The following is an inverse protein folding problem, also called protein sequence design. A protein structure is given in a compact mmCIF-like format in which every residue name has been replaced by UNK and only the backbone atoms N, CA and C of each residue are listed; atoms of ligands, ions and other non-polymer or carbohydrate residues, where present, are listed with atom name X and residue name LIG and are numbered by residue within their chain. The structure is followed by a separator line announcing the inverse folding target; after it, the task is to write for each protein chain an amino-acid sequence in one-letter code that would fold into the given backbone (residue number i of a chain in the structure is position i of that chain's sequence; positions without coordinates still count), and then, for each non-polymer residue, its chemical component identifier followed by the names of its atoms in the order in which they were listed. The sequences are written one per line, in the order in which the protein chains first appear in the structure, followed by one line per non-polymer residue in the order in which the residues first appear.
data_IF_077296279301
#
_entry.id   IF_077296279301
#
_cell.length_a   1.000
_cell.length_b   1.000
_cell.length_c   1.000
_cell.angle_alpha   90.00
_cell.angle_beta   90.00
_cell.angle_gamma   90.00
#
_symmetry.space_group_name_H-M   'P 1'
#
loop_
_entity.id
_entity.type
_entity.pdbx_description
1 polymer ?
#
# COMPACT_ATOMS: atom_id res chain seq x y z
N UNK A 1 8.31 0.25 -17.41
CA UNK A 1 8.11 -0.90 -16.32
C UNK A 1 6.01 -1.03 -16.03
N UNK A 2 6.10 -2.56 -16.43
CA UNK A 2 4.43 -2.27 -16.58
C UNK A 2 4.04 -3.81 -15.36
N UNK A 3 3.40 -3.68 -14.55
CA UNK A 3 2.58 -4.09 -13.53
C UNK A 3 2.05 -5.82 -14.13
N UNK A 4 3.18 -7.00 -13.98
CA UNK A 4 2.80 -8.26 -14.67
C UNK A 4 1.73 -8.80 -13.51
N UNK A 5 1.83 -8.46 -12.30
CA UNK A 5 1.47 -9.25 -10.88
C UNK A 5 1.28 -8.42 -10.00
N UNK A 6 0.09 -8.23 -9.42
CA UNK A 6 -0.66 -8.04 -8.18
C UNK A 6 -0.78 -8.67 -7.56
N UNK A 7 -0.58 -8.71 -5.96
CA UNK A 7 -0.76 -9.33 -4.83
C UNK A 7 -2.26 -8.05 -4.09
N UNK A 8 -2.98 -9.18 -3.88
CA UNK A 8 -4.10 -8.23 -2.56
C UNK A 8 -4.28 -8.83 -1.13
N UNK A 9 -4.10 -8.43 -0.33
CA UNK A 9 -4.30 -9.03 1.05
C UNK A 9 -6.21 -9.45 1.16
N UNK A 10 -6.78 -10.46 1.61
CA UNK A 10 -7.93 -10.69 1.71
C UNK A 10 -7.95 -11.39 3.24
N UNK A 11 -8.81 -10.84 3.80
CA UNK A 11 -9.63 -11.07 5.08
C UNK A 11 -11.08 -11.04 5.46
N UNK A 12 -11.37 -10.78 6.60
CA UNK A 12 -13.01 -10.53 7.10
C UNK A 12 -13.58 -9.28 7.00
N UNK A 13 -12.96 -8.43 6.90
CA UNK A 13 -12.88 -6.97 7.12
C UNK A 13 -14.01 -6.69 6.00
N UNK A 14 -14.80 -6.14 6.37
CA UNK A 14 -16.14 -5.82 5.56
C UNK A 14 -15.35 -4.84 4.11
N UNK A 15 -14.21 -4.07 4.14
CA UNK A 15 -13.49 -3.35 3.59
C UNK A 15 -12.29 -4.25 2.56
N UNK A 16 -12.70 -5.59 2.36
CA UNK A 16 -11.58 -6.51 2.02
C UNK A 16 -12.36 -6.61 0.21
N UNK A 17 -13.72 -6.65 0.62
CA UNK A 17 -14.62 -6.61 -0.96
C UNK A 17 -13.87 -5.78 -1.52
N UNK A 18 -14.10 -4.14 -1.20
CA UNK A 18 -13.52 -2.57 -1.77
C UNK A 18 -12.27 -2.98 -2.15
N UNK A 19 -11.37 -3.84 -1.24
CA UNK A 19 -10.09 -3.75 -1.73
C UNK A 19 -9.62 -4.68 -2.69
N UNK A 20 -10.67 -5.82 -2.89
CA UNK A 20 -10.26 -6.83 -4.14
C UNK A 20 -10.90 -6.29 -5.08
N UNK A 21 -11.96 -5.57 -5.40
CA UNK A 21 -12.13 -4.84 -6.59
C UNK A 21 -11.16 -4.02 -7.07
N UNK A 22 -10.99 -3.03 -6.34
CA UNK A 22 -10.02 -2.40 -6.72
C UNK A 22 -8.58 -3.00 -7.77
N UNK A 23 -8.58 -3.86 -6.54
CA UNK A 23 -7.29 -4.63 -7.21
C UNK A 23 -7.45 -5.71 -8.28
N UNK A 24 -8.30 -6.16 -8.59
CA UNK A 24 -8.73 -6.59 -10.02
C UNK A 24 -9.04 -5.67 -11.05
N UNK A 25 -9.61 -4.04 -10.98
CA UNK A 25 -9.50 -3.21 -11.54
C UNK A 25 -8.21 -2.78 -12.05
N UNK A 26 -7.52 -2.81 -11.33
CA UNK A 26 -5.86 -2.62 -11.59
C UNK A 26 -5.27 -3.77 -12.34
N UNK A 27 -5.75 -4.59 -11.94
CA UNK A 27 -5.21 -6.14 -12.79
C UNK A 27 -5.45 -6.25 -13.99
N UNK A 28 -6.92 -5.47 -14.28
CA UNK A 28 -7.32 -5.83 -15.70
C UNK A 28 -6.59 -4.69 -16.88
N UNK A 29 -6.80 -3.54 -15.93
CA UNK A 29 -6.33 -2.44 -16.96
C UNK A 29 -4.29 -2.43 -16.97
N UNK A 30 -3.83 -2.97 -16.14
CA UNK A 30 -2.04 -3.80 -16.44
C UNK A 30 -2.18 -5.47 -17.12
N UNK A 31 -3.11 -5.80 -17.41
CA UNK A 31 -3.02 -7.04 -17.88
C UNK A 31 -2.55 -8.13 -16.86
N UNK A 32 -2.58 -7.76 -15.77
CA UNK A 32 -1.73 -8.41 -14.73
C UNK A 32 -2.29 -9.86 -13.97
N UNK A 33 -1.45 -10.51 -13.79
CA UNK A 33 -2.22 -11.74 -12.71
C UNK A 33 -2.24 -11.09 -11.22
N UNK A 34 -3.44 -11.66 -10.86
CA UNK A 34 -4.10 -10.89 -9.39
C UNK A 34 -4.03 -12.12 -8.50
N UNK A 35 -3.34 -11.99 -7.64
CA UNK A 35 -2.77 -13.21 -6.47
C UNK A 35 -3.57 -12.53 -5.06
N UNK A 36 -4.79 -13.35 -4.74
CA UNK A 36 -5.07 -13.16 -3.36
C UNK A 36 -4.69 -13.99 -2.30
N UNK A 37 -4.11 -12.91 -1.22
CA UNK A 37 -3.51 -14.22 -0.22
C UNK A 37 -4.51 -14.18 0.97
N UNK A 38 -4.19 -14.75 1.86
CA UNK A 38 -4.96 -14.61 3.12
C UNK A 38 -4.00 -15.65 3.89
N UNK A 39 -3.85 -15.39 4.97
CA UNK A 39 -3.05 -16.05 6.33
C UNK A 39 -4.10 -16.12 7.60
N UNK A 40 -4.46 -17.30 7.90
CA UNK A 40 -5.21 -17.74 8.89
C UNK A 40 -4.29 -18.51 10.62
N UNK A 41 -3.86 -18.11 11.50
CA UNK A 41 -3.03 -18.42 12.07
C UNK A 41 -3.74 -19.59 12.81
N UNK A 42 -3.25 -20.84 13.47
CA UNK A 42 -3.33 -21.74 14.11
C UNK A 42 -2.88 -21.50 15.83
N UNK A 43 -4.11 -20.56 16.24
CA UNK A 43 -4.22 -20.06 17.80
C UNK A 43 -3.93 -21.51 18.66
N UNK A 44 -2.66 -21.78 19.46
CA UNK A 44 -2.51 -22.81 20.65
C UNK A 44 -3.37 -21.71 22.24
N UNK A 45 -3.65 -22.91 22.33
CA UNK A 45 -4.69 -22.27 24.25
C UNK A 45 -3.69 -22.77 25.05
N UNK A 46 -2.26 -22.02 25.18
CA UNK A 46 -1.63 -22.37 26.33
C UNK A 46 -0.48 -21.70 26.22
N UNK A 47 0.07 -21.38 27.49
CA UNK A 47 1.73 -20.74 28.22
C UNK A 47 2.58 -21.68 28.32
N UNK A 48 2.27 -22.55 27.72
CA UNK A 48 3.40 -23.95 27.70
C UNK A 48 3.73 -24.59 26.34
N UNK A 49 5.44 -24.62 25.92
CA UNK A 49 6.05 -24.78 25.31
C UNK A 49 5.24 -25.85 24.33
N UNK A 50 5.43 -25.96 23.21
CA UNK A 50 5.11 -27.97 22.12
C UNK A 50 3.65 -27.97 22.72
N UNK A 51 2.24 -27.59 22.76
CA UNK A 51 1.27 -28.20 22.23
C UNK A 51 0.94 -28.35 20.87
N UNK A 52 0.43 -29.27 20.23
CA UNK A 52 -0.51 -29.60 18.65
C UNK A 52 -1.57 -28.47 18.55
N UNK A 53 -2.52 -28.02 17.59
CA UNK A 53 -2.91 -27.69 17.61
C UNK A 53 -4.15 -28.69 17.72
N UNK A 54 -5.76 -27.56 18.67
CA UNK A 54 -6.10 -29.04 19.08
C UNK A 54 -7.28 -29.37 17.39
N UNK A 55 -7.33 -30.14 17.55
CA UNK A 55 -8.07 -30.92 16.13
C UNK A 55 -9.11 -30.15 15.25
N UNK A 56 -9.73 -29.38 15.98
CA UNK A 56 -10.87 -29.15 15.22
C UNK A 56 -10.31 -27.13 14.62
N UNK A 57 -9.21 -26.50 15.21
CA UNK A 57 -8.71 -25.32 15.15
C UNK A 57 -7.75 -25.80 13.42
N UNK A 58 -7.18 -26.46 13.06
CA UNK A 58 -7.17 -26.84 11.43
C UNK A 58 -8.40 -27.08 10.40
N UNK A 59 -9.11 -27.90 10.77
CA UNK A 59 -10.56 -27.81 10.31
C UNK A 59 -11.04 -26.25 10.03
N UNK A 60 -11.09 -25.41 11.23
CA UNK A 60 -11.92 -24.35 11.21
C UNK A 60 -11.11 -23.58 10.54
N UNK A 61 -9.79 -23.49 10.42
CA UNK A 61 -8.91 -22.50 9.39
C UNK A 61 -9.05 -22.69 8.36
N UNK A 62 -8.98 -24.34 7.75
CA UNK A 62 -8.90 -24.67 6.04
C UNK A 62 -10.50 -24.18 5.63
N UNK A 63 -11.76 -24.04 6.76
CA UNK A 63 -12.68 -23.86 5.80
C UNK A 63 -12.71 -21.91 6.19
N UNK A 64 -12.59 -21.51 6.73
CA UNK A 64 -12.23 -19.92 6.77
C UNK A 64 -11.14 -19.53 5.44
N UNK A 65 -10.04 -20.16 5.23
CA UNK A 65 -9.53 -19.99 3.96
C UNK A 65 -10.12 -19.99 2.86
N UNK A 66 -10.52 -21.26 3.11
CA UNK A 66 -11.54 -21.65 1.66
C UNK A 66 -13.03 -20.78 1.35
N UNK A 67 -13.35 -20.30 2.12
CA UNK A 67 -13.97 -19.24 2.29
C UNK A 67 -13.92 -17.81 2.12
N UNK A 68 -12.60 -17.46 2.42
CA UNK A 68 -12.36 -16.46 1.93
C UNK A 68 -11.84 -16.21 -0.07
N UNK A 69 -11.03 -17.53 0.05
CA UNK A 69 -10.94 -17.84 -1.76
C UNK A 69 -12.15 -17.97 -2.65
N UNK A 70 -13.58 -18.26 -2.06
CA UNK A 70 -14.54 -18.45 -2.62
C UNK A 70 -14.86 -16.87 -2.79
N UNK A 71 -14.20 -16.18 -1.81
CA UNK A 71 -15.19 -14.67 -1.76
C UNK A 71 -13.99 -14.36 -2.96
N UNK A 72 -12.96 -14.17 -2.96
CA UNK A 72 -12.08 -13.53 -3.81
C UNK A 72 -12.47 -13.91 -5.38
N UNK A 73 -12.71 -15.41 -5.54
CA UNK A 73 -12.96 -15.93 -6.75
C UNK A 73 -14.58 -14.94 -7.29
N UNK A 74 -15.05 -14.92 -6.36
CA UNK A 74 -16.73 -14.37 -6.94
C UNK A 74 -16.31 -12.95 -7.04
N UNK A 75 -15.28 -12.14 -6.62
CA UNK A 75 -15.50 -10.26 -6.79
C UNK A 75 -14.81 -10.73 -7.52
N UNK A 76 -13.29 -10.94 -7.92
CA UNK A 76 -12.16 -10.81 -8.66
C UNK A 76 -12.43 -11.08 -10.04
N UNK A 77 -13.33 -12.20 -10.28
CA UNK A 77 -13.94 -13.06 -11.06
C UNK A 77 -14.62 -12.23 -12.21
N UNK A 78 -15.16 -11.34 -11.36
CA UNK A 78 -16.46 -10.38 -12.32
C UNK A 78 -15.64 -9.43 -12.80
N UNK A 79 -14.07 -9.04 -12.86
CA UNK A 79 -13.66 -8.14 -13.80
C UNK A 79 -12.34 -8.35 -14.49
N UNK A 80 -11.71 -9.51 -13.89
CA UNK A 80 -10.62 -10.34 -14.36
C UNK A 80 -10.48 -11.82 -14.02
N UNK A 81 -10.10 -12.65 -15.33
CA UNK A 81 -9.64 -14.42 -15.54
C UNK A 81 -8.60 -14.24 -15.08
N UNK A 82 -7.43 -13.39 -14.96
CA UNK A 82 -6.40 -13.89 -15.12
C UNK A 82 -6.25 -13.97 -13.38
N UNK A 83 -6.80 -14.76 -12.21
CA UNK A 83 -6.70 -14.79 -11.13
C UNK A 83 -5.98 -16.23 -10.39
N UNK A 84 -5.12 -16.06 -9.41
CA UNK A 84 -4.95 -16.84 -8.59
C UNK A 84 -5.15 -16.95 -6.76
N UNK A 85 -5.42 -17.83 -6.32
CA UNK A 85 -5.68 -17.65 -4.84
C UNK A 85 -4.57 -18.60 -4.46
N UNK A 86 -3.84 -18.02 -3.02
CA UNK A 86 -3.07 -18.44 -1.74
C UNK A 86 -3.40 -18.17 -0.57
N UNK A 87 -2.89 -19.53 0.17
CA UNK A 87 -3.34 -19.39 1.64
C UNK A 87 -2.39 -19.96 2.50
N UNK A 88 -1.98 -19.54 4.00
CA UNK A 88 -1.42 -20.09 4.33
C UNK A 88 -2.18 -20.11 6.44
N UNK A 89 -1.48 -21.21 6.75
CA UNK A 89 -2.32 -21.43 8.26
C UNK A 89 -0.89 -21.00 9.11
N UNK A 90 -0.56 -19.56 8.56
CA UNK A 90 0.55 -18.48 9.13
C UNK A 90 -0.37 -17.56 9.60
N UNK A 91 0.22 -16.45 9.89
CA UNK A 91 -0.22 -15.00 10.51
C UNK A 91 -0.05 -14.12 9.28
N UNK A 92 -1.02 -13.55 8.71
CA UNK A 92 -1.01 -12.53 7.89
C UNK A 92 -0.06 -12.09 7.22
N UNK A 93 0.80 -11.05 8.75
CA UNK A 93 2.31 -10.11 8.93
C UNK A 93 3.09 -11.28 8.32
N UNK A 94 3.14 -12.10 8.46
CA UNK A 94 4.25 -13.25 7.81
C UNK A 94 4.21 -13.53 6.49
N UNK A 95 2.77 -14.36 6.21
CA UNK A 95 2.37 -14.70 4.84
C UNK A 95 2.10 -13.67 4.11
N UNK A 96 1.86 -12.55 4.09
CA UNK A 96 1.62 -11.16 3.04
C UNK A 96 3.03 -10.58 2.29
N UNK A 97 3.79 -10.52 3.42
CA UNK A 97 5.43 -10.29 3.26
C UNK A 97 6.27 -11.03 1.83
N UNK A 98 5.93 -12.54 2.73
CA UNK A 98 6.83 -13.54 1.97
C UNK A 98 6.06 -13.77 0.68
N UNK A 99 4.74 -13.75 0.30
CA UNK A 99 4.72 -13.98 -1.02
C UNK A 99 4.57 -12.46 -1.79
N UNK A 100 4.97 -11.49 -1.66
CA UNK A 100 5.64 -10.28 -2.39
C UNK A 100 7.16 -10.66 -3.08
N UNK A 101 7.28 -11.67 -3.04
CA UNK A 101 8.64 -12.58 -4.02
C UNK A 101 7.94 -12.74 -5.55
N UNK A 102 6.55 -12.79 -5.69
CA UNK A 102 5.87 -12.67 -6.86
C UNK A 102 5.11 -11.88 -7.42
N UNK A 103 5.51 -10.67 -6.80
CA UNK A 103 4.71 -9.08 -7.16
C UNK A 103 5.46 -8.39 -7.38
N UNK A 104 4.89 -7.20 -8.54
CA UNK A 104 4.92 -5.85 -8.46
C UNK A 104 4.70 -5.03 -7.56
N UNK A 105 3.21 -5.01 -7.28
CA UNK A 105 2.52 -4.40 -6.41
C UNK A 105 1.43 -5.32 -5.19
N UNK A 106 1.66 -4.76 -4.01
CA UNK A 106 1.06 -5.22 -2.91
C UNK A 106 -0.18 -4.29 -3.13
N UNK A 107 -0.93 -4.89 -2.82
CA UNK A 107 -2.45 -4.18 -2.41
C UNK A 107 -2.85 -4.60 -1.16
N UNK A 108 -2.87 -3.64 -0.03
CA UNK A 108 -3.47 -4.02 1.48
C UNK A 108 -4.15 -2.96 2.25
N UNK A 109 -5.21 -3.56 3.45
CA UNK A 109 -6.24 -2.16 3.55
C UNK A 109 -5.46 -1.71 4.63
N UNK A 110 -5.90 -0.60 5.01
CA UNK A 110 -5.25 0.55 5.85
C UNK A 110 -5.34 -0.17 7.30
N UNK A 111 -6.50 -0.46 7.77
CA UNK A 111 -6.85 -0.88 8.99
C UNK A 111 -6.16 -2.04 9.65
N UNK A 112 -6.02 -1.32 11.23
CA UNK A 112 -5.52 -2.49 12.09
C UNK A 112 -7.28 -2.69 13.06
N UNK A 113 -7.73 -3.83 13.20
CA UNK A 113 -8.88 -4.16 13.80
C UNK A 113 -7.99 -4.26 14.86
N UNK A 114 -9.33 -3.16 16.28
CA UNK A 114 -8.91 -3.43 17.79
C UNK A 114 -9.07 -4.93 18.51
N UNK A 115 -7.96 -5.36 18.99
CA UNK A 115 -8.21 -6.39 19.72
C UNK A 115 -8.11 -7.96 18.69
N UNK A 116 -8.09 -7.77 17.53
CA UNK A 116 -8.01 -9.52 16.71
C UNK A 116 -6.17 -9.01 16.31
N UNK A 117 -5.41 -9.38 16.75
CA UNK A 117 -3.93 -9.04 16.59
C UNK A 117 -3.30 -10.24 15.67
N UNK A 118 -4.18 -11.39 15.75
CA UNK A 118 -3.70 -12.98 15.51
C UNK A 118 -4.07 -13.16 13.62
N UNK A 119 -5.40 -12.26 13.13
CA UNK A 119 -5.70 -12.40 11.93
C UNK A 119 -5.85 -11.03 11.36
N UNK A 120 -4.89 -9.91 11.86
CA UNK A 120 -4.52 -8.63 11.30
C UNK A 120 -3.43 -8.38 10.81
N UNK A 121 -2.80 -7.42 10.56
CA UNK A 121 -1.39 -6.82 10.06
C UNK A 121 -1.33 -5.52 10.61
N UNK A 122 -0.33 -5.03 11.04
CA UNK A 122 0.09 -3.41 10.94
C UNK A 122 0.57 -2.75 9.42
N UNK A 123 -0.23 -2.24 8.75
CA UNK A 123 0.37 -1.84 7.31
C UNK A 123 1.72 -1.56 7.54
N UNK A 124 2.16 -0.81 8.34
CA UNK A 124 3.32 -0.52 8.39
C UNK A 124 5.02 -1.26 8.38
N UNK A 125 4.24 -2.74 9.16
CA UNK A 125 5.35 -3.83 8.91
C UNK A 125 5.22 -4.42 8.03
N UNK A 126 4.29 -4.44 6.83
CA UNK A 126 4.12 -4.95 5.87
C UNK A 126 4.79 -4.34 4.85
N UNK A 127 5.33 -2.80 4.75
CA UNK A 127 5.86 -1.85 3.84
C UNK A 127 7.53 -2.04 4.15
N UNK A 128 7.39 -2.55 5.11
CA UNK A 128 9.10 -2.88 5.76
C UNK A 128 9.67 -3.91 5.33
N UNK A 129 8.82 -5.19 5.52
CA UNK A 129 8.98 -6.63 4.85
C UNK A 129 9.27 -6.81 3.77
N UNK A 130 7.78 -6.23 2.83
CA UNK A 130 7.56 -6.87 1.66
C UNK A 130 8.75 -6.69 0.48
N UNK A 131 9.85 -5.36 0.38
CA UNK A 131 10.80 -5.17 -0.23
C UNK A 131 10.02 -5.16 -1.86
N UNK A 132 8.74 -4.60 -1.78
CA UNK A 132 7.85 -3.89 -3.15
C UNK A 132 7.14 -2.78 -2.63
N UNK A 133 6.66 -2.19 -3.74
CA UNK A 133 5.75 -1.11 -3.42
C UNK A 133 4.33 -1.97 -2.77
N UNK A 134 4.10 -1.07 -1.86
CA UNK A 134 2.46 -1.24 -1.09
C UNK A 134 1.58 -0.17 -1.20
N UNK A 135 0.95 -0.29 -2.26
CA UNK A 135 -0.31 0.57 -2.36
C UNK A 135 -1.47 0.09 -1.04
N UNK A 136 -1.44 1.18 -0.04
CA UNK A 136 -2.72 1.50 1.22
C UNK A 136 -4.08 1.45 0.60
N UNK A 137 -4.96 0.84 0.95
CA UNK A 137 -5.78 1.34 0.75
C UNK A 137 -6.91 1.28 1.86
N UNK A 138 -7.63 2.89 1.54
CA UNK A 138 -8.43 3.22 2.77
C UNK A 138 -10.26 2.49 2.89
N UNK A 139 -10.91 2.32 3.55
CA UNK A 139 -11.91 0.98 3.45
C UNK A 139 -12.97 1.45 2.63
N UNK A 140 -13.00 3.03 2.19
CA UNK A 140 -14.17 3.09 1.76
C UNK A 140 -14.03 2.77 0.16
N UNK A 141 -12.80 3.14 -0.59
CA UNK A 141 -12.02 3.28 -1.84
C UNK A 141 -12.59 1.53 -2.69
N UNK A 142 -12.98 1.31 -3.59
CA UNK A 142 -13.26 0.28 -4.70
C UNK A 142 -12.89 0.25 -5.77
N UNK A 143 -12.24 1.55 -6.24
CA UNK A 143 -11.66 2.01 -7.39
C UNK A 143 -10.57 3.01 -7.24
N UNK A 144 -9.59 2.95 -8.74
CA UNK A 144 -8.54 4.21 -8.38
C UNK A 144 -8.62 5.17 -9.82
N UNK A 145 -9.48 6.09 -9.78
CA UNK A 145 -9.46 6.73 -11.13
C UNK A 145 -8.69 7.17 -11.79
N UNK A 146 -7.35 7.54 -10.94
CA UNK A 146 -6.27 8.10 -11.57
C UNK A 146 -6.40 9.58 -12.59
N UNK A 147 -7.50 10.37 -11.42
CA UNK A 147 -7.61 11.64 -11.87
C UNK A 147 -6.52 12.93 -11.55
N UNK A 148 -6.19 12.50 -10.36
CA UNK A 148 -4.68 13.28 -9.50
C UNK A 148 -3.66 12.53 -8.62
N UNK A 149 -2.75 12.61 -8.98
CA UNK A 149 -1.72 11.86 -8.41
C UNK A 149 -0.49 13.25 -7.65
N UNK A 150 -0.65 12.93 -6.34
CA UNK A 150 0.58 13.69 -5.28
C UNK A 150 1.80 12.65 -4.92
N UNK A 151 2.71 13.30 -5.28
CA UNK A 151 4.15 12.91 -5.41
C UNK A 151 4.70 13.94 -4.08
N UNK A 152 4.24 12.90 -2.90
CA UNK A 152 5.36 14.02 -1.75
C UNK A 152 6.74 13.08 -1.73
N UNK A 153 7.57 14.55 -2.07
CA UNK A 153 9.19 14.52 -2.31
C UNK A 153 9.70 14.82 -1.10
N UNK A 154 10.66 14.43 -0.72
CA UNK A 154 11.93 14.87 0.13
C UNK A 154 12.86 13.77 -0.49
N UNK A 155 14.01 14.57 -0.69
CA UNK A 155 15.01 13.73 -1.42
C UNK A 155 15.90 12.64 -0.76
N UNK A 156 14.77 11.42 -0.53
CA UNK A 156 15.68 10.24 0.08
C UNK A 156 15.63 9.23 -0.84
N UNK A 157 16.37 8.00 -0.38
CA UNK A 157 16.27 6.91 -1.54
C UNK A 157 15.10 6.16 -1.06
N UNK A 158 14.29 6.26 -0.50
CA UNK A 158 13.20 5.79 0.02
C UNK A 158 11.87 6.71 -1.20
N UNK A 159 11.89 7.58 -1.37
CA UNK A 159 11.08 8.42 -1.99
C UNK A 159 11.64 8.54 -3.20
N UNK A 160 12.46 8.29 -3.78
CA UNK A 160 13.44 7.88 -5.41
C UNK A 160 12.57 6.38 -5.84
N UNK A 161 12.96 5.53 -4.96
CA UNK A 161 12.18 4.08 -5.00
C UNK A 161 10.75 4.48 -4.99
N UNK A 162 10.10 5.35 -4.32
CA UNK A 162 8.68 5.21 -4.84
C UNK A 162 8.36 6.03 -5.98
N UNK A 163 8.40 6.89 -6.04
CA UNK A 163 8.87 7.65 -7.73
C UNK A 163 8.72 6.70 -8.45
N UNK A 164 10.00 5.81 -8.50
CA UNK A 164 10.06 4.74 -9.79
C UNK A 164 9.25 3.84 -9.45
N UNK A 165 8.88 3.14 -8.47
CA UNK A 165 7.89 2.11 -8.39
C UNK A 165 6.65 2.61 -8.34
N UNK A 166 6.14 3.68 -8.23
CA UNK A 166 4.75 4.30 -8.97
C UNK A 166 4.92 4.80 -10.48
N UNK A 167 6.09 4.79 -11.39
CA UNK A 167 5.73 5.45 -12.71
C UNK A 167 4.20 4.61 -13.37
N UNK A 168 4.27 3.21 -13.35
CA UNK A 168 3.26 2.34 -13.95
C UNK A 168 1.75 3.25 -13.82
N UNK A 169 1.94 3.21 -12.30
CA UNK A 169 0.04 3.81 -11.92
C UNK A 169 0.39 5.90 -12.29
N UNK A 170 1.21 6.45 -12.21
CA UNK A 170 1.85 7.72 -12.40
C UNK A 170 1.80 8.06 -14.22
N UNK A 171 1.55 6.98 -14.77
CA UNK A 171 1.46 6.83 -16.38
C UNK A 171 0.18 6.84 -16.61
N UNK A 172 -0.74 6.76 -15.62
CA UNK A 172 -2.16 6.47 -15.86
C UNK A 172 -3.11 8.07 -15.17
N UNK A 173 -2.54 8.71 -14.45
CA UNK A 173 -2.85 9.59 -13.70
C UNK A 173 -3.60 10.47 -14.75
N UNK A 174 -4.10 11.60 -14.96
CA UNK A 174 -4.24 12.66 -15.70
C UNK A 174 -3.70 13.87 -15.48
N UNK A 175 -3.90 14.28 -14.28
CA UNK A 175 -2.73 15.19 -13.54
C UNK A 175 -1.45 15.07 -12.51
N UNK A 176 -0.45 15.09 -12.20
CA UNK A 176 0.33 15.07 -11.42
C UNK A 176 0.83 15.47 -11.00
N UNK A 177 0.93 16.54 -9.22
CA UNK A 177 1.57 17.10 -9.01
C UNK A 177 2.63 16.25 -7.84
N UNK A 178 3.97 17.71 -7.40
CA UNK A 178 4.70 17.13 -6.73
C UNK A 178 4.42 18.20 -5.42
N UNK A 179 4.65 18.07 -4.14
CA UNK A 179 4.24 18.51 -3.02
C UNK A 179 5.58 18.38 -2.52
N UNK A 180 6.17 19.14 -1.47
CA UNK A 180 7.55 19.71 -0.70
C UNK A 180 7.38 19.97 0.44
N UNK A 181 6.98 19.67 1.41
CA UNK A 181 6.98 20.26 2.67
C UNK A 181 8.17 20.24 3.34
N UNK A 182 8.49 21.66 3.81
CA UNK A 182 9.33 22.15 4.49
C UNK A 182 9.99 23.38 5.24
N UNK A 183 10.85 23.47 6.58
CA UNK A 183 10.26 24.67 7.01
C UNK A 183 11.03 26.13 6.86
N UNK A 184 11.87 25.69 5.58
CA UNK A 184 12.55 27.25 4.60
C UNK A 184 13.04 26.94 2.93
N UNK A 185 12.41 27.71 2.43
CA UNK A 185 13.01 27.61 0.78
C UNK A 185 14.45 27.09 0.88
N UNK A 186 14.70 26.79 -0.36
CA UNK A 186 16.08 26.37 -0.58
C UNK A 186 16.34 26.53 -1.97
N UNK A 187 17.41 27.28 -2.43
CA UNK A 187 17.74 26.32 -3.85
C UNK A 187 18.19 25.27 -4.57
N UNK A 188 18.65 24.86 -3.31
CA UNK A 188 18.94 23.37 -3.60
C UNK A 188 17.31 22.48 -3.44
N UNK A 189 16.68 22.83 -3.00
CA UNK A 189 14.93 22.34 -3.30
C UNK A 189 14.50 22.62 -4.96
N UNK A 190 14.95 23.36 -5.06
CA UNK A 190 14.20 23.81 -6.76
C UNK A 190 14.85 23.24 -7.50
N UNK A 191 16.20 23.17 -7.51
CA UNK A 191 17.04 22.05 -8.28
C UNK A 191 16.90 20.86 -8.22
N UNK A 192 16.59 19.96 -6.73
CA UNK A 192 15.94 18.79 -6.97
C UNK A 192 14.78 18.64 -7.72
N UNK A 193 13.48 19.15 -7.68
CA UNK A 193 12.85 19.30 -8.05
C UNK A 193 12.85 19.14 -9.76
N UNK A 194 13.12 20.31 -10.20
CA UNK A 194 13.46 19.98 -11.49
C UNK A 194 14.29 18.90 -11.76
N UNK A 195 15.39 17.99 -10.98
CA UNK A 195 15.26 17.15 -12.05
C UNK A 195 14.70 15.76 -11.70
N UNK A 196 13.90 16.04 -10.65
CA UNK A 196 12.55 14.94 -10.97
C UNK A 196 11.43 14.95 -11.50
N UNK A 197 11.35 16.28 -12.12
CA UNK A 197 10.51 16.68 -13.29
C UNK A 197 11.31 16.45 -14.42
N UNK A 198 12.28 16.40 -15.24
CA UNK A 198 13.06 15.73 -16.19
C UNK A 198 12.84 14.56 -15.58
N UNK A 199 13.15 13.60 -14.80
CA UNK A 199 13.24 12.29 -14.51
C UNK A 199 11.48 11.77 -15.49
N UNK A 200 10.62 12.10 -14.25
CA UNK A 200 9.52 12.07 -15.12
C UNK A 200 9.01 11.89 -16.21
N UNK A 201 9.29 13.72 -17.14
CA UNK A 201 8.83 13.43 -17.89
C UNK A 201 10.10 12.32 -19.26
N UNK A 202 10.86 11.40 -18.75
CA UNK A 202 11.50 10.48 -19.52
C UNK A 202 10.71 9.61 -19.47
N UNK A 203 9.91 9.22 -18.63
CA UNK A 203 9.02 8.20 -18.10
C UNK A 203 7.34 8.54 -18.98
N UNK A 204 7.40 9.61 -19.43
CA UNK A 204 6.15 10.35 -20.22
C UNK A 204 5.13 10.44 -18.84
N UNK A 205 5.49 11.02 -17.88
CA UNK A 205 4.91 11.25 -17.12
C UNK A 205 4.29 12.97 -16.65
N UNK A 206 3.49 13.51 -17.19
CA UNK A 206 3.70 15.37 -17.13
C UNK A 206 3.43 15.83 -15.72
N UNK A 207 4.00 16.02 -15.12
CA UNK A 207 4.23 17.18 -13.89
C UNK A 207 3.10 18.34 -13.83
N UNK A 208 1.94 18.91 -13.96
CA UNK A 208 0.94 19.57 -13.94
C UNK A 208 1.35 20.79 -12.72
N UNK A 209 1.58 20.49 -11.47
CA UNK A 209 1.97 21.21 -10.82
C UNK A 209 3.20 21.04 -9.72
N UNK A 210 3.46 21.86 -9.23
CA UNK A 210 4.83 21.81 -7.93
C UNK A 210 4.02 22.73 -6.80
N UNK A 211 3.75 22.16 -5.81
CA UNK A 211 3.74 23.26 -4.86
C UNK A 211 4.39 22.53 -3.37
N UNK A 212 5.00 24.27 -2.99
CA UNK A 212 5.83 24.16 -2.31
C UNK A 212 5.22 24.44 -0.45
N UNK A 213 5.05 24.07 0.54
CA UNK A 213 4.34 24.32 1.28
C UNK A 213 5.57 25.04 2.66
N UNK A 214 5.48 26.11 2.80
CA UNK A 214 6.53 26.34 4.25
C UNK A 214 5.62 26.38 5.45
N UNK A 215 5.94 25.48 6.09
CA UNK A 215 4.92 24.96 7.46
C UNK A 215 6.24 24.28 8.49
N UNK A 216 5.86 25.32 9.90
CA UNK A 216 6.24 24.52 11.15
C UNK A 216 5.43 23.29 11.62
N UNK A 217 4.10 22.90 10.89
CA UNK A 217 3.31 22.25 11.99
C UNK A 217 3.85 20.90 11.19
N UNK A 218 2.94 20.07 11.08
CA UNK A 218 3.23 18.55 10.98
C UNK A 218 2.98 17.83 9.21
N UNK A 219 4.10 17.57 8.95
CA UNK A 219 3.76 17.39 7.89
C UNK A 219 2.85 16.50 7.22
N UNK A 220 2.50 15.54 7.40
CA UNK A 220 1.61 14.40 7.51
C UNK A 220 0.18 15.14 7.22
N UNK A 221 -0.24 15.85 8.01
CA UNK A 221 -1.53 16.56 8.25
C UNK A 221 -1.15 17.73 7.40
N UNK A 222 -0.27 18.33 6.57
CA UNK A 222 -0.44 19.38 5.57
C UNK A 222 -0.58 18.11 4.67
N UNK A 223 0.13 17.17 3.93
CA UNK A 223 -0.06 16.60 3.05
C UNK A 223 -1.67 16.31 3.04
N UNK A 224 -2.01 15.85 3.94
CA UNK A 224 -3.51 15.43 3.45
C UNK A 224 -4.50 16.37 3.56
N UNK A 225 -4.27 17.46 4.29
CA UNK A 225 -4.87 18.62 3.25
C UNK A 225 -4.70 19.19 1.86
N UNK A 226 -3.34 18.96 1.75
CA UNK A 226 -3.15 19.38 -0.33
C UNK A 226 -3.53 18.07 -0.86
N UNK A 227 -3.83 16.80 -0.69
CA UNK A 227 -4.17 16.22 -0.72
C UNK A 227 -5.78 16.20 -1.06
N UNK A 228 -6.96 17.06 -0.20
CA UNK A 228 -8.00 17.15 -0.08
C UNK A 228 -8.42 18.36 -1.50
N UNK A 229 -7.42 19.42 -0.83
CA UNK A 229 -7.39 20.30 -2.16
C UNK A 229 -7.54 20.41 -3.01
N UNK A 230 -6.86 19.61 -3.71
CA UNK A 230 -6.24 19.27 -5.00
C UNK A 230 -7.07 17.77 -5.55
N UNK A 231 -7.85 17.50 -4.99
CA UNK A 231 -9.06 16.09 -5.31
C UNK A 231 -8.12 15.23 -5.49
N UNK A 232 -6.87 14.68 -4.54
CA UNK A 232 -5.87 13.81 -5.41
C UNK A 232 -6.47 12.10 -4.67
N UNK A 233 -6.60 11.35 -5.71
CA UNK A 233 -6.66 10.24 -5.55
C UNK A 233 -5.80 8.89 -5.20
N UNK A 234 -4.44 9.41 -5.72
CA UNK A 234 -3.32 8.56 -5.31
C UNK A 234 -2.52 9.64 -4.85
N UNK A 235 -1.40 8.91 -3.62
CA UNK A 235 -0.72 9.79 -3.00
C UNK A 235 0.53 8.67 -2.77
N UNK A 236 1.63 9.72 -3.44
CA UNK A 236 2.81 8.76 -3.28
C UNK A 236 3.93 9.31 -2.74
N UNK A 237 4.46 8.16 -1.70
CA UNK A 237 5.78 8.73 -0.72
C UNK A 237 6.66 7.46 -0.30
N UNK A 238 7.91 8.00 -0.30
CA UNK A 238 9.18 7.27 0.78
C UNK A 238 8.40 6.58 2.02
N UNK A 239 8.64 5.26 2.59
CA UNK A 239 8.48 4.83 4.11
C UNK A 239 9.81 5.23 4.90
N UNK A 240 9.78 5.87 6.00
CA UNK A 240 10.79 4.66 6.65
C UNK A 240 12.13 5.44 6.49
N UNK A 241 12.64 5.93 6.57
CA UNK A 241 14.13 6.78 5.97
C UNK A 241 14.93 6.78 7.03
N UNK A 242 16.24 6.45 7.00
CA UNK A 242 17.32 6.25 7.47
C UNK A 242 17.69 6.50 8.95
N UNK A 243 16.55 7.84 9.37
CA UNK A 243 17.14 7.86 10.91
C UNK A 243 16.72 7.33 12.33
N UNK A 244 16.32 6.33 11.70
CA UNK A 244 15.00 5.63 12.85
C UNK A 244 15.04 4.26 13.11
N UNK A 245 16.33 3.36 12.78
CA UNK A 245 16.95 2.08 12.79
C UNK A 245 17.13 1.96 14.13
N UNK A 246 16.85 2.67 15.45
CA UNK A 246 16.26 2.03 16.86
C UNK A 246 15.58 1.81 17.55
N UNK A 247 14.16 2.51 17.40
CA UNK A 247 13.46 2.43 17.71
C UNK A 247 12.49 2.37 16.82
N UNK A 248 10.72 1.60 17.26
CA UNK A 248 9.87 1.22 16.95
C UNK A 248 8.80 2.42 16.44
N UNK A 249 9.54 3.72 16.33
CA UNK A 249 8.95 5.06 16.15
C UNK A 249 8.79 5.30 14.38
N UNK A 250 7.49 5.11 14.25
CA UNK A 250 6.96 5.32 12.68
C UNK A 250 7.51 6.76 12.28
N UNK A 251 7.89 7.50 11.42
CA UNK A 251 8.02 8.51 10.69
C UNK A 251 7.01 8.98 10.75
N UNK A 252 6.63 10.45 11.07
CA UNK A 252 5.73 11.03 11.78
C UNK A 252 4.24 11.12 10.68
N UNK A 253 4.99 11.69 9.35
CA UNK A 253 4.30 11.36 7.62
C UNK A 253 3.63 9.79 7.63
N UNK A 254 4.48 8.95 7.62
CA UNK A 254 4.38 7.69 7.41
C UNK A 254 2.70 7.20 8.02
N UNK A 255 3.19 7.40 9.62
CA UNK A 255 1.67 6.95 10.63
C UNK A 255 0.61 7.82 10.27
N UNK A 256 0.75 9.10 10.15
CA UNK A 256 -0.54 10.09 9.82
C UNK A 256 -1.27 9.77 8.59
N UNK A 257 -0.27 9.22 8.00
CA UNK A 257 -1.30 8.74 6.01
C UNK A 257 -1.86 7.84 6.63
N UNK A 258 -1.08 6.56 7.38
CA UNK A 258 -1.98 5.33 7.61
C UNK A 258 -2.94 4.98 8.52
N UNK A 259 -3.35 6.04 9.06
CA UNK A 259 -4.04 6.03 10.49
C UNK A 259 -5.57 6.98 9.73
N UNK A 260 -5.08 8.15 9.44
CA UNK A 260 -5.72 9.14 8.57
C UNK A 260 -6.24 9.30 7.40
N UNK A 261 -5.39 8.96 6.48
CA UNK A 261 -5.63 8.61 4.79
C UNK A 261 -7.05 8.24 4.36
N UNK A 262 -7.53 9.43 3.85
CA UNK A 262 -9.00 8.70 2.86
C UNK A 262 -8.56 8.46 1.31
N UNK A 263 -7.19 8.64 1.01
CA UNK A 263 -6.66 8.36 -0.26
C UNK A 263 -5.76 7.35 -0.69
N UNK A 264 -5.98 6.83 -1.16
CA UNK A 264 -4.60 6.03 -1.67
C UNK A 264 -3.43 6.26 -1.59
N UNK A 265 -2.45 5.31 -0.74
CA UNK A 265 -1.41 5.76 -0.63
C UNK A 265 0.05 4.45 -1.14
N UNK A 266 0.76 4.94 -2.33
CA UNK A 266 1.53 3.91 -2.07
C UNK A 266 2.72 4.55 -1.35
N UNK A 267 3.02 3.74 -0.80
CA UNK A 267 4.55 3.13 -0.13
C UNK A 267 5.50 2.10 -0.41
N UNK A 268 6.72 3.22 -0.60
CA UNK A 268 8.09 2.23 -0.96
C UNK A 268 9.07 2.28 0.17
N UNK A 269 10.09 1.28 0.67
CA UNK A 269 11.17 1.13 1.68
C UNK A 269 12.42 0.88 0.94
#
# INVERSE_FOLDING_TARGET
MTLATIIVSVDFDAASKSRISLAAELAERFKALLIGVAGWPLLKRSHKEFELPEAGSVELASKRLEKLGEEFRIIAGEITDRVEWRSSMDFPREVIPKEARAADLLVIGQGILPGDFAHTYDPGTIILAAGRPVLVVPPEIDRLDFSSALIAWKDTREARRAVRDAIPLLQQAKDVAIAVVHSSPSEKTDAQIADLVRYLARHKVSVTQQIANLSNENEGTILLQLAEEHRVDLIVLGAYGRTRLGEWIFGGVTRDLLLNSRICCLFSN
#
